data_IF_881565068519
#
_entry.id   IF_881565068519
#
_cell.length_a   1.000
_cell.length_b   1.000
_cell.length_c   1.000
_cell.angle_alpha   90.00
_cell.angle_beta   90.00
_cell.angle_gamma   90.00
#
_symmetry.space_group_name_H-M   'P 1'
#
loop_
_entity.id
_entity.type
_entity.pdbx_description
1 polymer ?
#
# COMPACT_ATOMS: atom_id res chain seq x y z
N UNK A 1 13.70 19.37 26.94
CA UNK A 1 14.27 18.17 26.46
C UNK A 1 12.76 17.09 26.12
N UNK A 2 12.09 17.71 25.54
CA UNK A 2 11.27 16.52 24.85
C UNK A 2 11.74 15.05 24.60
N UNK A 3 11.61 14.42 24.95
CA UNK A 3 12.03 13.05 24.84
C UNK A 3 11.69 12.81 23.42
N UNK A 4 12.19 12.40 22.26
CA UNK A 4 12.10 11.66 21.14
C UNK A 4 11.89 10.06 21.63
N UNK A 5 10.39 9.86 21.38
CA UNK A 5 9.91 8.86 21.25
C UNK A 5 9.90 8.43 19.98
N UNK A 6 11.08 7.80 19.96
CA UNK A 6 11.40 6.43 18.38
C UNK A 6 9.73 5.99 18.55
N UNK A 7 8.81 6.06 17.82
CA UNK A 7 7.34 6.08 18.13
C UNK A 7 7.60 4.78 16.38
N UNK A 8 8.32 3.68 16.92
CA UNK A 8 7.88 2.36 16.35
C UNK A 8 6.62 2.52 16.44
N UNK A 9 5.90 3.06 14.75
CA UNK A 9 4.14 2.43 14.39
C UNK A 9 4.07 1.31 14.50
N UNK A 10 3.59 0.81 15.71
CA UNK A 10 3.34 -0.07 16.69
C UNK A 10 3.76 -1.52 15.34
N UNK A 11 4.00 -2.71 15.77
CA UNK A 11 3.55 -3.73 14.91
C UNK A 11 2.81 -4.56 15.04
N UNK A 12 2.07 -3.58 13.48
CA UNK A 12 1.10 -3.96 12.89
C UNK A 12 1.08 -5.65 12.77
N UNK A 13 0.04 -6.29 13.41
CA UNK A 13 -0.24 -7.90 13.50
C UNK A 13 -0.94 -8.29 11.98
N UNK A 14 -0.03 -8.41 10.79
CA UNK A 14 -0.73 -8.65 9.86
C UNK A 14 -1.16 -10.24 9.98
N UNK A 15 -2.19 -10.50 9.77
CA UNK A 15 -2.78 -11.59 9.21
C UNK A 15 -2.38 -12.22 8.02
N UNK A 16 -2.38 -13.70 7.61
CA UNK A 16 -2.27 -13.94 5.86
C UNK A 16 -2.78 -13.73 4.88
N UNK A 17 -3.99 -13.56 5.80
CA UNK A 17 -5.56 -12.81 4.75
C UNK A 17 -4.82 -11.35 4.31
N UNK A 18 -4.47 -10.45 5.46
CA UNK A 18 -4.12 -9.17 5.27
C UNK A 18 -2.16 -9.27 4.35
N UNK A 19 -1.54 -9.85 4.52
CA UNK A 19 0.19 -10.04 4.12
C UNK A 19 -0.39 -10.82 2.35
N UNK A 20 -1.70 -11.57 1.83
CA UNK A 20 -2.24 -11.88 0.89
C UNK A 20 -2.66 -10.64 0.07
N UNK A 21 -3.22 -9.53 0.45
CA UNK A 21 -4.21 -8.80 0.11
C UNK A 21 -3.40 -7.29 -0.23
N UNK A 22 -2.18 -7.43 0.26
CA UNK A 22 -0.74 -6.22 0.57
C UNK A 22 0.13 -6.34 -0.94
N UNK A 23 0.27 -7.32 -0.95
CA UNK A 23 1.60 -8.43 -1.84
C UNK A 23 0.49 -7.94 -2.72
N UNK A 24 -0.87 -8.87 -3.23
CA UNK A 24 -1.49 -8.76 -4.51
C UNK A 24 -1.86 -7.15 -5.01
N UNK A 25 -1.85 -6.41 -4.20
CA UNK A 25 -2.15 -4.97 -4.86
C UNK A 25 -0.66 -4.06 -4.88
N UNK A 26 0.23 -4.06 -4.54
CA UNK A 26 1.65 -3.47 -3.91
C UNK A 26 2.13 -3.20 -5.35
N UNK A 27 2.23 -4.33 -6.55
CA UNK A 27 2.54 -3.99 -8.04
C UNK A 27 2.20 -2.89 -8.77
N UNK A 28 0.74 -2.48 -8.54
CA UNK A 28 0.20 -1.48 -9.12
C UNK A 28 0.87 -0.06 -8.49
N UNK A 29 1.91 0.35 -7.83
CA UNK A 29 2.45 1.60 -7.51
C UNK A 29 3.32 1.48 -8.40
N UNK A 30 4.22 0.88 -9.83
CA UNK A 30 4.76 1.03 -10.53
C UNK A 30 4.35 1.62 -11.59
N UNK A 31 2.47 1.64 -11.58
CA UNK A 31 1.79 1.87 -12.87
C UNK A 31 1.54 3.31 -12.09
N UNK A 32 1.68 4.06 -11.32
CA UNK A 32 1.08 5.38 -10.97
C UNK A 32 2.80 6.29 -10.68
N UNK A 33 2.34 6.97 -11.91
CA UNK A 33 3.00 8.18 -11.98
C UNK A 33 3.13 9.46 -11.65
N UNK A 34 4.91 9.60 -10.64
CA UNK A 34 5.07 10.98 -9.59
C UNK A 34 5.13 11.79 -10.95
N UNK A 35 5.80 13.38 -10.55
CA UNK A 35 6.03 14.32 -11.03
C UNK A 35 7.88 13.90 -11.35
N UNK A 36 8.03 13.28 -10.80
CA UNK A 36 9.72 12.65 -10.78
C UNK A 36 9.95 11.28 -11.24
N UNK A 37 10.88 11.38 -12.29
CA UNK A 37 11.36 9.31 -12.28
C UNK A 37 11.42 9.00 -11.51
N UNK A 38 13.15 9.51 -10.46
CA UNK A 38 13.65 9.04 -9.16
C UNK A 38 12.36 9.02 -8.29
N UNK A 39 11.19 9.61 -7.99
CA UNK A 39 10.31 9.18 -6.78
C UNK A 39 9.74 7.85 -7.47
N UNK A 40 9.11 7.86 -8.54
CA UNK A 40 8.81 6.27 -9.12
C UNK A 40 10.10 5.32 -9.14
N UNK A 41 11.31 5.33 -9.05
CA UNK A 41 11.99 4.63 -8.85
C UNK A 41 11.77 3.96 -6.96
N UNK A 42 12.05 4.99 -6.09
CA UNK A 42 12.05 5.03 -5.20
C UNK A 42 10.83 4.57 -4.40
N UNK A 43 9.43 4.91 -5.15
CA UNK A 43 8.31 3.93 -4.74
C UNK A 43 8.51 2.95 -4.95
N UNK A 44 8.77 2.42 -6.07
CA UNK A 44 9.13 0.85 -6.94
C UNK A 44 9.58 -0.02 -5.48
N UNK A 45 10.77 0.61 -5.40
CA UNK A 45 12.22 0.11 -4.58
C UNK A 45 11.23 0.17 -2.98
N UNK A 46 10.22 1.17 -2.33
CA UNK A 46 9.65 0.60 -1.61
C UNK A 46 8.78 -0.39 -1.31
N UNK A 47 7.80 -1.02 -2.43
CA UNK A 47 6.86 -1.04 -3.13
C UNK A 47 7.52 -2.68 -2.42
N UNK A 48 8.25 -3.34 -3.30
CA UNK A 48 9.22 -4.11 -3.47
C UNK A 48 9.98 -4.94 -2.03
N UNK A 49 9.81 -3.69 -0.99
CA UNK A 49 10.97 -3.72 0.19
C UNK A 49 9.82 -3.99 1.47
N UNK A 50 8.53 -3.37 1.26
CA UNK A 50 6.94 -3.74 1.71
C UNK A 50 6.95 -5.26 1.76
N UNK A 51 6.67 -5.44 0.38
CA UNK A 51 6.32 -7.28 0.04
C UNK A 51 7.19 -7.92 0.90
N UNK A 52 8.38 -7.55 0.54
CA UNK A 52 9.76 -9.36 0.93
C UNK A 52 9.47 -8.91 2.82
N UNK A 53 9.31 -7.76 3.15
CA UNK A 53 9.25 -7.90 4.51
C UNK A 53 7.99 -8.45 5.21
N UNK A 54 6.67 -8.27 4.58
CA UNK A 54 5.43 -8.89 4.74
C UNK A 54 5.70 -10.81 4.62
N UNK A 55 6.25 -11.06 3.31
CA UNK A 55 6.55 -12.15 2.93
C UNK A 55 6.83 -12.85 4.37
N UNK A 56 8.24 -12.68 4.46
CA UNK A 56 9.37 -12.95 5.32
C UNK A 56 8.76 -12.60 7.20
N UNK A 57 7.48 -12.18 7.31
CA UNK A 57 7.08 -12.05 8.32
C UNK A 57 7.54 -10.80 9.63
N UNK A 58 7.84 -9.97 8.59
CA UNK A 58 8.53 -8.76 9.22
C UNK A 58 7.39 -7.49 9.40
N UNK A 59 7.26 -7.77 10.91
CA UNK A 59 6.06 -6.14 11.26
C UNK A 59 6.58 -4.59 11.04
N UNK A 60 8.15 -4.36 11.07
CA UNK A 60 8.56 -3.47 10.94
C UNK A 60 8.85 -2.80 9.47
N UNK A 61 7.67 -1.58 9.25
CA UNK A 61 7.61 -0.69 7.98
C UNK A 61 8.07 0.43 8.65
N UNK A 62 8.85 0.83 7.03
CA UNK A 62 9.51 2.11 7.63
C UNK A 62 8.22 3.40 6.70
N UNK A 63 8.36 4.52 7.16
CA UNK A 63 7.28 5.46 6.41
C UNK A 63 6.87 5.72 4.97
N UNK A 64 8.00 5.16 4.10
CA UNK A 64 7.92 5.14 2.73
C UNK A 64 6.66 3.53 2.36
N UNK A 65 7.66 2.80 3.04
CA UNK A 65 6.64 1.40 2.83
C UNK A 65 5.22 1.66 3.45
N UNK A 66 5.21 1.94 4.28
CA UNK A 66 3.25 2.61 4.63
C UNK A 66 2.88 3.42 3.70
N UNK A 67 3.79 4.14 3.14
CA UNK A 67 3.11 4.95 2.46
C UNK A 67 2.48 4.29 0.49
N UNK A 68 3.58 3.67 0.10
CA UNK A 68 3.13 2.92 -0.84
C UNK A 68 1.89 1.86 -0.67
N UNK A 69 2.24 1.19 0.24
CA UNK A 69 1.40 0.03 0.85
C UNK A 69 -0.46 0.92 1.08
N UNK A 70 -0.32 1.92 1.27
CA UNK A 70 -1.48 2.89 1.21
C UNK A 70 -2.10 3.47 0.29
N UNK A 71 -0.82 3.72 -0.63
CA UNK A 71 -1.52 4.08 -1.88
C UNK A 71 -2.09 2.73 -3.12
N UNK A 72 -1.18 2.03 -2.75
CA UNK A 72 -1.68 0.42 -3.76
C UNK A 72 -3.10 0.54 -3.21
N UNK A 73 -3.24 0.09 -1.81
CA UNK A 73 -4.77 -0.46 -1.41
C UNK A 73 -5.58 0.85 -1.77
N UNK A 74 -5.54 2.15 -1.81
CA UNK A 74 -6.85 2.74 -2.56
C UNK A 74 -6.99 2.24 -3.94
N UNK A 75 -5.77 2.97 -4.62
CA UNK A 75 -5.62 1.77 -6.51
C UNK A 75 -6.49 0.98 -6.07
N UNK A 76 -5.78 -0.10 -5.56
CA UNK A 76 -7.13 -1.21 -5.80
C UNK A 76 -8.20 -0.95 -5.68
N UNK A 77 -9.01 -0.21 -4.39
CA UNK A 77 -9.92 0.05 -4.00
C UNK A 77 -10.83 0.73 -5.50
N UNK A 78 -10.31 1.47 -6.01
CA UNK A 78 -10.66 2.68 -7.70
C UNK A 78 -10.71 1.42 -8.14
N UNK A 79 -10.29 0.86 -8.44
CA UNK A 79 -10.32 -0.41 -9.73
C UNK A 79 -11.42 -1.75 -9.54
N UNK A 80 -11.70 -1.71 -8.16
CA UNK A 80 -12.60 -2.81 -7.85
C UNK A 80 -14.22 -2.31 -8.01
N UNK A 81 -14.29 -0.83 -7.25
CA UNK A 81 -15.47 -0.09 -7.62
C UNK A 81 -15.64 0.39 -9.01
N UNK A 82 -14.55 0.52 -9.48
CA UNK A 82 -14.77 0.92 -11.26
C UNK A 82 -14.66 2.43 -11.48
N UNK A 83 -13.91 2.86 -10.36
CA UNK A 83 -13.93 4.28 -10.51
C UNK A 83 -12.36 4.75 -10.58
N UNK A 84 -11.52 3.74 -11.30
CA UNK A 84 -10.14 3.89 -11.92
C UNK A 84 -9.98 5.58 -12.95
N UNK A 85 -10.79 5.38 -14.11
CA UNK A 85 -10.85 5.67 -15.20
C UNK A 85 -11.17 7.59 -14.83
N UNK A 86 -12.09 7.68 -13.60
CA UNK A 86 -12.87 8.58 -12.75
C UNK A 86 -11.89 9.64 -12.23
N UNK A 87 -10.63 9.15 -11.68
CA UNK A 87 -9.42 9.55 -11.47
C UNK A 87 -8.45 9.79 -12.19
N UNK A 88 -8.56 9.46 -13.24
CA UNK A 88 -7.42 9.19 -14.36
C UNK A 88 -6.48 8.65 -13.93
N UNK A 89 -6.74 7.02 -13.70
CA UNK A 89 -5.88 5.87 -13.20
C UNK A 89 -6.18 5.20 -14.79
N UNK A 90 -5.09 4.57 -15.27
CA UNK A 90 -5.19 3.80 -15.92
C UNK A 90 -4.41 2.66 -15.93
N UNK A 91 -4.60 1.52 -15.26
CA UNK A 91 -4.26 0.48 -14.71
C UNK A 91 -4.00 -0.42 -15.90
N UNK A 92 -2.86 -1.04 -16.29
CA UNK A 92 -2.59 -2.30 -17.38
C UNK A 92 -2.71 -3.60 -16.45
N UNK A 93 -3.97 -3.75 -16.15
CA UNK A 93 -4.28 -5.25 -15.82
C UNK A 93 -5.03 -6.14 -16.38
N UNK A 94 -5.13 -7.35 -16.44
CA UNK A 94 -5.64 -8.32 -16.56
C UNK A 94 -6.59 -9.14 -16.24
N UNK A 95 -7.93 -9.54 -16.59
CA UNK A 95 -9.25 -10.07 -15.97
C UNK A 95 -9.03 -10.75 -15.10
N UNK A 96 -7.85 -11.83 -14.82
CA UNK A 96 -7.26 -12.32 -13.76
C UNK A 96 -6.66 -12.17 -12.52
N UNK A 97 -6.12 -10.68 -12.64
CA UNK A 97 -5.58 -9.87 -11.96
C UNK A 97 -6.60 -9.16 -11.29
N UNK A 98 -7.15 -8.83 -12.15
CA UNK A 98 -8.71 -8.13 -11.75
C UNK A 98 -10.02 -8.83 -10.56
N UNK A 99 -9.72 -10.50 -10.99
CA UNK A 99 -10.29 -11.00 -10.50
C UNK A 99 -9.46 -11.51 -9.03
N UNK A 100 -8.19 -11.97 -9.07
CA UNK A 100 -7.33 -11.56 -7.43
C UNK A 100 -7.66 -10.51 -6.96
N UNK A 101 -7.41 -9.42 -7.18
CA UNK A 101 -7.91 -8.27 -6.29
C UNK A 101 -9.33 -8.12 -5.66
N UNK A 102 -10.59 -8.51 -6.76
CA UNK A 102 -11.42 -8.24 -5.99
C UNK A 102 -11.65 -10.08 -5.35
N UNK A 103 -10.61 -11.12 -4.78
CA UNK A 103 -10.91 -11.78 -3.87
C UNK A 103 -10.61 -11.23 -1.90
N UNK A 104 -9.51 -9.90 -2.57
CA UNK A 104 -8.92 -9.37 -1.43
C UNK A 104 -10.39 -8.11 -1.13
N UNK A 105 -11.15 -7.74 -2.08
CA UNK A 105 -12.24 -6.59 -1.43
C UNK A 105 -12.59 -6.22 -0.06
N UNK A 106 -12.59 -7.21 0.65
CA UNK A 106 -13.04 -7.47 2.17
C UNK A 106 -11.93 -6.57 3.15
N UNK A 107 -10.85 -7.45 2.84
CA UNK A 107 -8.95 -7.40 3.41
C UNK A 107 -9.05 -5.72 3.15
N UNK A 108 -8.98 -5.32 2.20
CA UNK A 108 -8.34 -3.93 1.12
C UNK A 108 -9.28 -3.18 2.01
N UNK A 109 -10.28 -2.80 2.07
CA UNK A 109 -11.40 -2.03 2.80
C UNK A 109 -11.39 -1.80 4.12
N UNK A 110 -11.30 -3.34 5.43
CA UNK A 110 -10.59 -2.84 6.41
C UNK A 110 -9.21 -2.28 6.74
N UNK A 111 -7.91 -2.88 6.12
CA UNK A 111 -7.21 -2.06 5.75
C UNK A 111 -6.54 -0.72 5.47
N UNK A 112 -7.59 0.02 4.32
CA UNK A 112 -7.39 1.15 3.49
C UNK A 112 -7.46 1.83 4.95
N UNK A 113 -8.65 2.50 5.71
CA UNK A 113 -8.37 3.14 6.92
C UNK A 113 -7.33 3.00 7.86
N UNK A 114 -6.98 2.05 8.12
CA UNK A 114 -5.81 1.48 8.90
C UNK A 114 -4.78 2.78 8.55
N UNK A 115 -4.34 2.15 7.22
CA UNK A 115 -3.21 2.89 6.50
C UNK A 115 -3.01 4.72 6.65
N UNK A 116 -4.37 4.95 5.12
CA UNK A 116 -4.55 5.87 6.09
C UNK A 116 -4.65 7.09 7.00
N UNK A 117 -5.03 6.40 8.26
CA UNK A 117 -4.79 6.84 9.33
C UNK A 117 -2.92 7.02 9.72
N UNK A 118 -2.36 6.25 9.69
CA UNK A 118 -0.97 5.64 9.56
C UNK A 118 -0.11 6.52 8.62
N UNK A 119 -0.44 7.48 7.44
CA UNK A 119 -0.27 8.33 6.37
C UNK A 119 -0.54 9.75 7.66
N UNK A 120 -1.57 9.84 7.89
CA UNK A 120 -2.11 11.39 8.26
C UNK A 120 -0.94 11.07 9.63
N UNK A 121 -0.82 10.16 10.86
CA UNK A 121 0.22 10.24 11.09
C UNK A 121 1.39 10.47 10.82
N UNK A 122 2.27 10.07 10.26
CA UNK A 122 3.84 10.44 9.60
C UNK A 122 3.31 12.07 8.91
N UNK A 123 2.47 12.38 8.56
CA UNK A 123 2.51 13.70 8.14
C UNK A 123 2.40 15.27 8.85
N UNK A 124 1.99 14.63 9.92
CA UNK A 124 1.23 15.60 11.11
C UNK A 124 2.78 15.60 12.25
N UNK A 125 3.46 14.53 12.28
CA UNK A 125 4.52 14.23 13.12
C UNK A 125 6.06 14.91 12.71
#
# INVERSE_FOLDING_TARGET
MKKNKKRSLGNINFSSADVSAIVCVLPLVAQIETETPAQNLLNVANSNSAAEKLLNHKSALSANEIRVISIAISAALYIVSGNAFEYGLDFDIDSEWKSEINKHFFALNRLNPIFQNLVDDLMNS
#
